data_IF_316736607136
#
_entry.id   IF_316736607136
#
_cell.length_a   1.000
_cell.length_b   1.000
_cell.length_c   1.000
_cell.angle_alpha   90.00
_cell.angle_beta   90.00
_cell.angle_gamma   90.00
#
_symmetry.space_group_name_H-M   'P 1'
#
loop_
_entity.id
_entity.type
_entity.pdbx_description
1 polymer ?
#
# COMPACT_ATOMS: atom_id res chain seq x y z
N UNK A 1 15.56 -7.93 -11.24
CA UNK A 1 16.31 -7.48 -11.52
C UNK A 1 15.95 -7.16 -11.77
N UNK A 2 16.02 -7.57 -11.09
CA UNK A 2 16.12 -7.36 -11.14
C UNK A 2 16.56 -7.11 -10.60
N UNK A 3 16.82 -7.75 -9.96
CA UNK A 3 16.95 -7.36 -9.94
C UNK A 3 17.59 -7.27 -9.90
N UNK A 4 17.08 -7.96 -9.81
CA UNK A 4 17.85 -7.44 -10.10
C UNK A 4 17.83 -7.45 -10.35
N UNK A 5 18.19 -7.59 -10.33
CA UNK A 5 18.98 -7.21 -10.63
C UNK A 5 19.19 -7.13 -10.35
N UNK A 6 19.22 -7.69 -10.35
CA UNK A 6 19.91 -7.00 -9.70
C UNK A 6 19.95 -7.26 -9.62
N UNK A 7 20.86 -7.13 -9.25
CA UNK A 7 21.03 -7.33 -9.10
C UNK A 7 21.59 -7.31 -9.01
N UNK A 8 22.04 -7.22 -9.05
CA UNK A 8 22.65 -7.42 -8.84
C UNK A 8 23.91 -6.83 -8.25
N UNK A 9 23.70 -7.27 -7.89
CA UNK A 9 24.81 -6.49 -7.46
C UNK A 9 25.09 -6.35 -7.40
N UNK A 10 25.54 -6.27 -6.56
CA UNK A 10 26.09 -6.11 -6.61
C UNK A 10 26.47 -6.34 -6.02
N UNK A 11 27.05 -6.48 -5.31
CA UNK A 11 27.99 -6.13 -4.92
C UNK A 11 28.12 -5.97 -4.70
N UNK A 12 28.46 -5.95 -3.62
CA UNK A 12 28.39 -5.54 -3.54
C UNK A 12 29.26 -4.79 -3.05
N UNK A 13 29.41 -5.05 -3.02
CA UNK A 13 29.94 -4.28 -2.25
C UNK A 13 29.86 -3.65 -1.83
N UNK A 14 30.56 -3.87 -1.31
CA UNK A 14 30.27 -2.92 -0.61
C UNK A 14 30.01 -3.14 0.01
N UNK A 15 29.67 -2.73 0.66
CA UNK A 15 29.55 -2.52 1.30
C UNK A 15 29.85 -2.40 2.32
N UNK A 16 29.90 -2.19 2.48
CA UNK A 16 29.76 -1.77 3.43
C UNK A 16 29.84 -1.26 3.41
N UNK A 17 30.29 -0.91 3.49
CA UNK A 17 30.78 -0.54 3.45
C UNK A 17 30.61 0.27 3.81
N UNK A 18 30.34 0.75 4.42
CA UNK A 18 29.50 0.87 4.84
C UNK A 18 28.72 0.94 5.53
N UNK A 19 29.01 1.11 6.25
CA UNK A 19 28.72 1.08 7.12
C UNK A 19 28.15 2.13 7.93
N UNK A 20 28.96 2.25 8.59
CA UNK A 20 28.44 3.30 8.95
C UNK A 20 27.03 3.63 8.80
N UNK A 21 27.34 3.84 7.63
CA UNK A 21 26.88 4.09 6.98
C UNK A 21 26.15 4.03 7.30
N UNK A 22 25.64 3.23 7.68
CA UNK A 22 24.42 2.67 7.78
C UNK A 22 23.72 2.61 8.70
N UNK A 23 23.84 3.23 9.37
CA UNK A 23 22.52 3.56 9.42
C UNK A 23 21.83 3.38 7.87
N UNK A 24 22.26 3.02 7.20
CA UNK A 24 21.71 3.15 6.12
C UNK A 24 20.97 1.98 5.96
N UNK A 25 19.80 2.29 4.61
CA UNK A 25 19.07 1.39 4.53
C UNK A 25 20.07 1.04 3.15
N UNK A 26 19.26 -0.39 3.72
CA UNK A 26 19.69 -1.47 2.79
C UNK A 26 19.32 -1.32 1.59
N UNK A 27 20.20 -1.43 0.44
CA UNK A 27 20.03 -1.36 -0.81
C UNK A 27 18.69 -2.01 -1.24
N UNK A 28 18.31 -3.32 -0.67
CA UNK A 28 17.26 -4.33 -1.67
C UNK A 28 15.92 -3.72 -0.96
N UNK A 29 16.06 -3.23 0.54
CA UNK A 29 14.66 -2.48 0.69
C UNK A 29 13.92 -1.57 0.47
N UNK A 30 13.11 -2.25 -0.37
CA UNK A 30 12.16 -0.82 -0.82
C UNK A 30 11.15 0.14 0.04
N UNK A 31 11.49 1.23 -0.10
CA UNK A 31 10.69 2.07 0.13
C UNK A 31 9.02 1.44 0.40
N UNK A 32 8.25 1.28 1.98
CA UNK A 32 7.31 0.71 1.90
C UNK A 32 5.60 1.48 1.58
N UNK A 33 6.14 2.70 1.79
CA UNK A 33 4.99 3.95 1.89
C UNK A 33 5.06 3.97 0.34
N UNK A 34 6.24 4.12 -0.62
CA UNK A 34 5.88 4.26 -2.22
C UNK A 34 5.47 2.97 -2.88
N UNK A 35 5.60 1.85 -2.19
CA UNK A 35 5.44 0.36 -2.84
C UNK A 35 3.67 0.20 -2.24
N UNK A 36 2.73 0.62 -1.31
CA UNK A 36 2.31 0.55 -1.14
C UNK A 36 1.28 1.46 -1.96
N UNK A 37 1.95 2.72 -1.41
CA UNK A 37 0.89 3.98 -2.73
C UNK A 37 1.01 3.29 -4.04
N UNK A 38 2.01 2.54 -4.69
CA UNK A 38 1.74 2.13 -6.14
C UNK A 38 0.96 0.82 -6.05
N UNK A 39 1.06 -0.07 -5.25
CA UNK A 39 -0.01 -1.10 -5.16
C UNK A 39 -1.37 -1.94 -4.09
N UNK A 40 -1.69 -0.04 -3.86
CA UNK A 40 -3.00 0.22 -3.03
C UNK A 40 -3.94 -0.67 -3.39
N UNK A 41 -4.09 -0.54 -4.68
CA UNK A 41 -5.09 -1.34 -5.68
C UNK A 41 -5.17 -2.89 -5.92
N UNK A 42 -3.88 -3.46 -5.46
CA UNK A 42 -3.70 -5.02 -6.19
C UNK A 42 -4.01 -5.32 -5.15
N UNK A 43 -4.42 -6.89 -5.40
CA UNK A 43 -4.79 -7.99 -4.65
C UNK A 43 -3.77 -8.44 -3.99
N UNK A 44 -3.02 -7.98 -2.78
CA UNK A 44 -1.88 -8.44 -2.14
C UNK A 44 -2.10 -8.94 -0.60
N UNK A 45 -1.48 -10.01 -0.10
CA UNK A 45 -1.55 -10.05 1.37
C UNK A 45 -0.18 -9.10 1.92
N UNK A 46 -0.43 -8.89 3.19
CA UNK A 46 0.72 -8.48 4.05
C UNK A 46 1.70 -9.30 3.96
N UNK A 47 1.90 -10.50 4.12
CA UNK A 47 3.18 -11.10 3.15
C UNK A 47 3.93 -10.83 2.27
N UNK A 48 3.13 -10.60 1.21
CA UNK A 48 3.43 -10.71 0.11
C UNK A 48 3.86 -9.39 -0.15
N UNK A 49 3.53 -8.45 0.37
CA UNK A 49 3.75 -7.07 0.40
C UNK A 49 5.34 -7.00 0.83
N UNK A 50 5.41 -7.35 2.69
CA UNK A 50 6.72 -7.44 3.13
C UNK A 50 8.03 -8.22 2.05
N UNK A 51 7.42 -9.43 1.46
CA UNK A 51 8.04 -10.16 0.74
C UNK A 51 8.70 -9.33 -0.41
N UNK A 52 7.36 -8.46 -1.29
CA UNK A 52 8.29 -7.56 -2.14
C UNK A 52 8.97 -6.74 -1.93
N UNK A 53 9.14 -5.91 -0.52
CA UNK A 53 9.69 -5.10 -0.65
C UNK A 53 10.88 -5.08 0.59
N UNK A 54 11.23 -6.80 0.20
CA UNK A 54 12.69 -7.05 0.57
C UNK A 54 12.80 -7.41 2.06
N UNK A 55 10.93 -7.40 2.81
CA UNK A 55 11.36 -7.86 4.31
C UNK A 55 10.55 -8.79 4.77
N UNK A 56 10.87 -9.81 6.10
CA UNK A 56 10.19 -10.61 6.81
C UNK A 56 8.43 -9.62 7.03
N UNK A 57 7.41 -10.36 6.93
CA UNK A 57 6.70 -9.75 7.76
C UNK A 57 6.65 -9.14 9.01
N UNK A 58 7.53 -9.75 10.11
CA UNK A 58 7.54 -9.26 11.45
C UNK A 58 8.64 -7.90 10.92
N UNK A 59 9.36 -7.76 10.31
CA UNK A 59 10.28 -6.66 9.81
C UNK A 59 9.46 -5.74 8.90
N UNK A 60 8.35 -6.21 8.05
CA UNK A 60 7.21 -5.05 7.59
C UNK A 60 7.05 -4.55 8.75
N UNK A 61 5.94 -4.83 9.56
CA UNK A 61 5.27 -4.43 10.82
C UNK A 61 5.93 -3.29 11.11
N UNK A 62 6.76 -4.01 11.79
CA UNK A 62 7.68 -2.64 13.08
C UNK A 62 8.44 -1.31 12.01
N UNK A 63 8.82 -1.91 10.67
CA UNK A 63 9.37 -0.51 10.04
C UNK A 63 7.93 0.08 9.30
N UNK A 64 6.94 -0.42 9.35
CA UNK A 64 5.51 0.35 9.24
C UNK A 64 5.21 1.31 9.98
N UNK A 65 5.62 0.97 11.25
CA UNK A 65 4.85 1.47 12.32
C UNK A 65 6.18 2.80 12.56
N UNK A 66 7.82 3.28 11.86
CA UNK A 66 7.84 4.07 12.07
C UNK A 66 7.55 5.07 11.20
N UNK A 67 6.42 4.47 10.21
CA UNK A 67 5.82 5.89 9.15
C UNK A 67 4.56 6.08 9.15
N UNK A 68 4.26 5.39 9.96
CA UNK A 68 2.51 5.63 9.96
C UNK A 68 2.00 5.14 11.68
N UNK A 69 1.06 6.02 11.98
CA UNK A 69 0.13 5.18 13.48
C UNK A 69 -0.61 4.51 12.80
N UNK A 70 -1.17 4.25 11.51
CA UNK A 70 -2.12 3.10 11.00
C UNK A 70 -1.43 1.53 10.92
N UNK A 71 -2.14 0.64 11.34
CA UNK A 71 -1.68 -0.57 10.77
C UNK A 71 -1.54 -0.50 8.90
N UNK A 72 -0.77 -1.16 8.73
CA UNK A 72 -1.24 -1.88 7.27
C UNK A 72 -2.42 -1.76 6.80
N UNK A 73 -2.90 -2.98 7.23
CA UNK A 73 -3.78 -3.05 6.83
C UNK A 73 -5.99 -1.80 6.41
N UNK A 74 -5.44 -0.70 7.54
CA UNK A 74 -5.74 0.04 8.08
C UNK A 74 -5.85 0.98 6.95
N UNK A 75 -4.35 1.59 6.81
CA UNK A 75 -3.90 2.38 5.91
C UNK A 75 -4.28 2.38 4.41
N UNK A 76 -4.41 0.97 3.79
CA UNK A 76 -4.69 0.54 2.51
C UNK A 76 -6.25 0.73 2.74
N UNK A 77 -6.99 0.23 3.45
CA UNK A 77 -8.53 0.72 3.32
C UNK A 77 -8.53 2.02 3.23
N UNK A 78 -7.91 2.81 3.81
CA UNK A 78 -8.21 4.34 3.80
C UNK A 78 -7.90 4.89 2.23
N UNK A 79 -6.82 4.38 2.11
CA UNK A 79 -5.93 4.68 0.60
C UNK A 79 -7.18 4.55 -0.15
N UNK A 80 -7.71 3.36 0.05
CA UNK A 80 -8.85 2.85 -1.23
C UNK A 80 -9.98 3.29 -1.27
N UNK A 81 -10.40 3.76 -0.18
CA UNK A 81 -11.50 5.03 0.50
C UNK A 81 -11.63 6.10 -0.80
N UNK A 82 -10.28 6.79 -0.01
CA UNK A 82 -10.11 7.93 -0.46
C UNK A 82 -9.95 8.15 -2.18
N UNK A 83 -9.37 6.71 -2.57
CA UNK A 83 -9.25 6.73 -4.41
C UNK A 83 -11.02 6.73 -4.81
N UNK A 84 -11.58 6.07 -4.34
CA UNK A 84 -12.95 5.63 -4.48
C UNK A 84 -13.59 6.93 -4.06
N UNK A 85 -13.53 7.71 -3.43
CA UNK A 85 -14.34 9.03 -3.14
C UNK A 85 -14.20 9.87 -4.58
N UNK A 86 -12.65 9.90 -4.64
CA UNK A 86 -12.49 10.55 -5.86
C UNK A 86 -13.09 10.10 -7.37
N UNK A 87 -13.21 8.76 -7.45
CA UNK A 87 -14.12 8.15 -8.85
C UNK A 87 -15.29 8.46 -8.47
N UNK A 88 -16.02 8.77 -7.26
CA UNK A 88 -17.49 9.06 -7.42
C UNK A 88 -17.70 10.09 -7.67
N UNK A 89 -16.87 11.17 -6.95
CA UNK A 89 -17.20 12.57 -7.16
C UNK A 89 -16.95 13.09 -8.63
N UNK A 90 -15.81 12.58 -9.74
CA UNK A 90 -15.83 12.61 -10.92
C UNK A 90 -17.34 12.07 -12.06
N UNK A 91 -17.61 11.34 -11.51
CA UNK A 91 -19.18 10.98 -11.70
C UNK A 91 -18.84 10.18 -13.12
N UNK A 92 -19.38 9.27 -13.44
CA UNK A 92 -19.92 8.80 -14.64
C UNK A 92 -19.38 7.01 -14.78
N UNK A 93 -19.52 7.00 -13.28
CA UNK A 93 -19.07 5.03 -13.34
C UNK A 93 -19.82 4.47 -11.97
N UNK A 94 -20.41 3.64 -11.90
CA UNK A 94 -20.93 3.00 -11.20
C UNK A 94 -20.03 2.77 -9.59
N UNK A 95 -20.89 2.80 -8.67
CA UNK A 95 -20.28 2.63 -7.10
C UNK A 95 -19.80 1.30 -7.28
N UNK A 96 -20.65 0.27 -7.89
CA UNK A 96 -19.92 -0.69 -7.91
C UNK A 96 -18.72 -1.29 -8.55
N UNK A 97 -18.76 -0.64 -9.61
CA UNK A 97 -17.55 -0.79 -10.15
C UNK A 97 -16.53 -0.07 -10.06
N UNK A 98 -16.32 0.93 -9.05
CA UNK A 98 -15.17 1.85 -8.48
C UNK A 98 -14.48 0.98 -7.20
N UNK A 99 -16.18 0.78 -6.54
CA UNK A 99 -15.45 -0.67 -5.08
C UNK A 99 -14.54 -1.41 -5.71
N UNK A 100 -14.83 -2.20 -6.92
CA UNK A 100 -13.74 -3.78 -7.04
C UNK A 100 -12.63 -2.85 -7.75
N UNK A 101 -12.62 -1.65 -8.68
CA UNK A 101 -11.20 -1.14 -9.26
C UNK A 101 -10.73 -0.68 -8.14
N UNK A 102 -10.89 0.05 -7.07
CA UNK A 102 -9.70 0.39 -6.28
C UNK A 102 -9.65 -0.78 -5.20
N UNK A 103 -9.85 -1.72 -4.94
CA UNK A 103 -9.38 -3.12 -4.67
C UNK A 103 -9.66 -3.77 -3.58
N UNK A 104 -11.35 -2.98 -3.25
CA UNK A 104 -12.44 -4.22 -2.38
C UNK A 104 -12.93 -5.37 -3.22
N UNK A 105 -13.60 -6.34 -2.62
CA UNK A 105 -13.54 -7.82 -3.23
C UNK A 105 -15.24 -7.77 -2.92
N UNK A 106 -15.58 -6.87 -1.79
CA UNK A 106 -17.33 -6.69 -1.73
C UNK A 106 -17.54 -5.42 -1.26
N UNK A 107 -18.73 -5.42 -1.85
CA UNK A 107 -20.14 -4.33 -2.06
C UNK A 107 -20.49 -4.03 -0.93
N UNK A 108 -20.93 -4.52 0.10
CA UNK A 108 -21.78 -3.89 1.23
C UNK A 108 -20.55 -4.37 2.62
N UNK A 109 -19.19 -4.37 1.86
CA UNK A 109 -18.13 -4.18 3.09
C UNK A 109 -17.82 -2.78 2.94
N UNK A 110 -17.58 -2.79 1.38
CA UNK A 110 -16.88 -1.00 0.65
C UNK A 110 -18.37 -0.31 1.29
N UNK A 111 -19.31 -0.19 1.06
CA UNK A 111 -20.43 0.78 1.51
C UNK A 111 -19.86 0.93 2.88
N UNK A 112 -20.32 -0.06 3.79
CA UNK A 112 -20.01 0.06 5.21
C UNK A 112 -19.06 1.11 6.05
N UNK A 113 -17.71 0.47 5.03
CA UNK A 113 -16.51 1.37 5.40
C UNK A 113 -16.22 2.63 4.99
N UNK A 114 -16.82 2.99 3.88
CA UNK A 114 -16.93 4.09 3.00
C UNK A 114 -18.16 5.01 4.03
N UNK A 115 -19.23 4.42 4.64
CA UNK A 115 -20.08 5.50 5.83
C UNK A 115 -19.26 6.02 6.46
N UNK A 116 -18.45 4.80 7.53
CA UNK A 116 -17.86 4.98 8.01
C UNK A 116 -17.08 6.14 8.25
N UNK A 117 -16.18 6.24 7.63
CA UNK A 117 -15.57 7.12 6.98
C UNK A 117 -15.79 8.47 6.25
N UNK A 118 -16.71 8.85 5.98
CA UNK A 118 -17.43 9.81 5.38
C UNK A 118 -18.69 10.59 5.42
N UNK A 119 -19.58 9.30 6.67
CA UNK A 119 -20.94 9.54 6.77
C UNK A 119 -21.66 9.72 5.82
N UNK A 120 -21.54 9.33 4.82
CA UNK A 120 -22.94 9.12 4.07
C UNK A 120 -22.30 7.78 3.45
N UNK A 121 -23.27 7.01 2.80
CA UNK A 121 -22.86 6.39 1.66
C UNK A 121 -22.46 6.41 0.54
N UNK A 122 -21.28 5.51 -0.10
CA UNK A 122 -21.24 5.65 -1.74
C UNK A 122 -22.19 6.53 -2.75
N UNK A 123 -23.35 5.78 -2.44
CA UNK A 123 -24.43 5.87 -3.54
C UNK A 123 -24.83 7.64 -3.39
N UNK A 124 -24.83 7.90 -2.16
CA UNK A 124 -24.99 9.42 -1.91
C UNK A 124 -24.01 10.49 -1.97
N UNK A 125 -22.84 9.97 -2.10
CA UNK A 125 -21.98 10.97 -2.06
C UNK A 125 -21.38 11.98 -3.08
N UNK A 126 -22.43 11.80 -4.57
CA UNK A 126 -21.89 12.45 -5.68
C UNK A 126 -22.03 13.33 -6.02
N UNK A 127 -22.58 14.49 -4.86
CA UNK A 127 -22.80 16.02 -4.85
C UNK A 127 -22.12 16.12 -3.71
#
# INVERSE_FOLDING_TARGET
>A
MKMTEGMRAILKTDVNLYASLFDFVEPWKIDIVEFMEKNYMNELSMEEIAYYTGRSLATFKRDFKKVSELTPQKWLIRRRLEAARDLIHKGGRKVSEICFDVGFKNLSHFSKLYKEMYGIAPTLSTF
#
